data_IF_995645053731
#
_entry.id   IF_995645053731
#
_cell.length_a   1.000
_cell.length_b   1.000
_cell.length_c   1.000
_cell.angle_alpha   90.00
_cell.angle_beta   90.00
_cell.angle_gamma   90.00
#
_symmetry.space_group_name_H-M   'P 1'
#
loop_
_entity.id
_entity.type
_entity.pdbx_description
1 polymer ?
#
# COMPACT_ATOMS: atom_id res chain seq x y z
N UNK A 1 1.49 -12.96 15.96
CA UNK A 1 0.89 -12.37 14.74
C UNK A 1 0.31 -11.24 14.79
N UNK A 2 -1.05 -10.94 15.57
CA UNK A 2 -1.87 -9.95 15.48
C UNK A 2 -1.09 -9.11 16.84
N UNK A 3 -0.63 -9.51 17.62
CA UNK A 3 -0.48 -8.95 19.17
C UNK A 3 1.18 -8.54 18.83
N UNK A 4 2.22 -9.61 18.22
CA UNK A 4 3.22 -8.89 17.89
C UNK A 4 3.98 -8.19 16.45
N UNK A 5 2.80 -8.26 15.40
CA UNK A 5 3.12 -7.21 14.11
C UNK A 5 2.24 -6.08 13.94
N UNK A 6 0.59 -6.42 14.62
CA UNK A 6 -0.42 -5.76 14.34
C UNK A 6 -0.45 -4.17 15.51
N UNK A 7 -0.45 -4.81 16.24
CA UNK A 7 -0.80 -3.88 17.84
C UNK A 7 0.40 -2.96 18.00
N UNK A 8 1.35 -3.71 18.17
CA UNK A 8 2.72 -2.66 18.25
C UNK A 8 2.65 -1.58 16.87
N UNK A 9 2.28 -1.65 15.81
CA UNK A 9 2.65 -0.99 14.96
C UNK A 9 1.94 0.20 14.55
N UNK A 10 2.97 1.09 14.51
CA UNK A 10 1.96 2.56 14.17
C UNK A 10 1.60 3.09 12.57
N UNK A 11 2.37 2.13 12.04
CA UNK A 11 2.62 2.56 10.25
C UNK A 11 2.43 1.06 9.70
N UNK A 12 1.58 1.23 8.22
CA UNK A 12 1.87 0.05 7.44
C UNK A 12 2.23 0.39 6.28
N UNK A 13 2.72 0.15 5.11
CA UNK A 13 3.31 -0.48 3.91
C UNK A 13 2.57 -0.85 3.44
N UNK A 14 1.38 -0.94 2.65
CA UNK A 14 0.95 -1.89 1.48
C UNK A 14 1.02 -1.82 0.51
N UNK A 15 1.97 -2.65 -0.13
CA UNK A 15 1.93 -2.86 -2.23
C UNK A 15 1.30 -3.76 -2.42
N UNK A 16 0.52 -3.35 -2.93
CA UNK A 16 -0.74 -3.97 -3.49
C UNK A 16 -1.03 -3.91 -5.15
N UNK A 17 -1.13 -5.46 -5.59
CA UNK A 17 -1.17 -6.09 -6.72
C UNK A 17 -2.59 -5.84 -7.47
N UNK A 18 -3.04 -5.61 -8.71
CA UNK A 18 -4.17 -4.98 -9.34
C UNK A 18 -4.71 -6.68 -9.95
N UNK A 19 -6.02 -6.88 -9.38
CA UNK A 19 -6.72 -8.46 -9.54
C UNK A 19 -8.13 -7.79 -10.19
N UNK A 20 -8.44 -7.79 -11.22
CA UNK A 20 -9.62 -7.83 -12.66
C UNK A 20 -10.32 -6.00 -11.93
N UNK A 21 -9.00 -5.20 -11.76
CA UNK A 21 -9.36 -3.72 -11.32
C UNK A 21 -9.73 -3.46 -9.94
N UNK A 22 -8.96 -4.11 -9.15
CA UNK A 22 -9.24 -3.89 -7.69
C UNK A 22 -8.14 -4.45 -7.26
N UNK A 23 -7.77 -4.12 -5.93
CA UNK A 23 -6.51 -5.04 -4.87
C UNK A 23 -7.12 -6.36 -4.48
N UNK A 24 -6.27 -7.18 -4.41
CA UNK A 24 -6.42 -8.48 -4.06
C UNK A 24 -7.38 -9.16 -3.12
N UNK A 25 -8.35 -10.14 -3.39
CA UNK A 25 -9.40 -10.69 -2.23
C UNK A 25 -9.15 -10.57 -0.88
N UNK A 26 -7.92 -11.66 -0.98
CA UNK A 26 -6.62 -11.78 0.29
C UNK A 26 -6.53 -10.91 1.04
N UNK A 27 -6.22 -9.72 0.58
CA UNK A 27 -5.95 -8.42 1.71
C UNK A 27 -7.07 -7.82 2.20
N UNK A 28 -8.56 -7.61 1.74
CA UNK A 28 -9.73 -8.06 2.36
C UNK A 28 -9.84 -8.42 3.32
N UNK A 29 -9.72 -10.05 3.12
CA UNK A 29 -9.43 -11.21 4.25
C UNK A 29 -8.88 -11.11 5.13
N UNK A 30 -7.40 -10.76 4.81
CA UNK A 30 -6.44 -9.81 6.18
C UNK A 30 -6.81 -9.32 7.07
N UNK A 31 -7.29 -8.12 6.76
CA UNK A 31 -7.67 -7.17 7.30
C UNK A 31 -8.80 -7.62 8.12
N UNK A 32 -10.35 -8.34 7.65
CA UNK A 32 -11.00 -8.66 7.91
C UNK A 32 -11.07 -9.28 9.63
N UNK A 33 -9.81 -10.61 9.08
CA UNK A 33 -9.46 -11.02 10.58
C UNK A 33 -9.00 -10.61 11.72
N UNK A 34 -8.56 -9.11 11.89
CA UNK A 34 -8.13 -8.90 12.73
C UNK A 34 -9.34 -7.81 13.36
N UNK A 35 -9.42 -7.83 14.53
CA UNK A 35 -10.83 -6.88 15.19
C UNK A 35 -10.05 -5.49 14.79
N UNK A 36 -11.28 -4.49 14.44
CA UNK A 36 -10.98 -3.24 14.06
C UNK A 36 -10.77 -2.39 15.05
N UNK A 37 -10.61 -2.57 16.14
CA UNK A 37 -9.66 -1.43 17.32
C UNK A 37 -8.21 -1.50 17.15
N UNK A 38 -7.70 -2.99 16.27
CA UNK A 38 -6.39 -3.20 16.24
C UNK A 38 -6.09 -2.20 14.91
N UNK A 39 -6.75 -1.87 14.12
CA UNK A 39 -6.51 -0.48 13.36
C UNK A 39 -6.67 1.04 13.25
N UNK A 40 -7.37 1.36 14.18
CA UNK A 40 -7.35 2.66 14.78
C UNK A 40 -6.21 3.52 14.43
N UNK A 41 -6.70 4.70 14.40
CA UNK A 41 -5.76 5.63 14.48
C UNK A 41 -4.09 5.27 14.40
N UNK A 42 -3.95 4.17 13.24
CA UNK A 42 -2.61 3.83 12.60
C UNK A 42 -2.28 4.75 11.23
N UNK A 43 -1.40 4.47 10.90
CA UNK A 43 -0.83 5.52 9.13
C UNK A 43 -0.56 4.17 8.57
N UNK A 44 -0.98 4.68 6.99
CA UNK A 44 -1.11 3.91 5.96
C UNK A 44 -0.42 4.84 4.91
N UNK A 45 0.72 4.35 4.23
CA UNK A 45 0.76 4.28 2.76
C UNK A 45 0.10 3.26 2.12
N UNK A 46 0.35 3.42 0.58
CA UNK A 46 -0.08 2.98 -0.36
C UNK A 46 0.51 2.89 -1.61
N UNK A 47 0.82 1.57 -2.48
CA UNK A 47 1.59 1.28 -3.74
C UNK A 47 0.92 0.07 -4.39
N UNK A 48 0.44 0.93 -5.59
CA UNK A 48 -0.04 0.08 -6.23
C UNK A 48 0.93 -1.01 -7.19
N UNK A 49 0.81 -1.73 -7.56
CA UNK A 49 1.48 -2.84 -8.69
C UNK A 49 0.79 -3.55 -9.71
N UNK A 50 1.27 -3.48 -10.84
CA UNK A 50 0.34 -3.86 -11.89
C UNK A 50 1.43 -4.60 -13.45
N UNK A 51 1.14 -5.22 -14.01
CA UNK A 51 1.89 -5.64 -15.53
C UNK A 51 1.60 -4.75 -16.56
N UNK A 52 -0.50 -4.21 -15.67
CA UNK A 52 -1.00 -3.33 -16.87
C UNK A 52 -0.38 -1.79 -16.72
N UNK A 53 -0.89 -0.02 -17.18
CA UNK A 53 -0.61 0.77 -17.33
C UNK A 53 -1.10 1.69 -16.10
N UNK A 54 -2.43 0.79 -15.63
CA UNK A 54 -2.13 1.95 -14.47
C UNK A 54 -1.86 1.54 -12.82
N UNK A 55 -1.20 0.43 -12.89
CA UNK A 55 -0.76 0.18 -11.48
C UNK A 55 -1.53 0.32 -10.70
N UNK A 56 -2.50 -0.70 -10.47
CA UNK A 56 -3.85 -0.30 -9.65
C UNK A 56 -4.25 0.89 -9.05
N UNK A 57 -4.55 1.79 -9.90
CA UNK A 57 -5.12 2.97 -9.36
C UNK A 57 -6.32 3.10 -8.68
N UNK A 58 -7.38 1.84 -9.17
CA UNK A 58 -8.78 1.51 -9.17
C UNK A 58 -8.49 1.19 -7.44
N UNK A 59 -7.99 -0.23 -7.33
CA UNK A 59 -7.49 -0.96 -6.19
C UNK A 59 -7.29 -0.26 -4.68
N UNK A 60 -6.30 0.93 -5.11
CA UNK A 60 -5.44 1.98 -4.47
C UNK A 60 -6.78 2.25 -3.44
N UNK A 61 -7.68 3.23 -4.65
CA UNK A 61 -8.64 3.94 -4.11
C UNK A 61 -9.68 3.17 -2.99
N UNK A 62 -10.20 2.11 -3.44
CA UNK A 62 -11.04 1.03 -3.13
C UNK A 62 -10.64 0.73 -1.57
N UNK A 63 -8.95 0.35 -1.46
CA UNK A 63 -8.00 0.10 0.03
C UNK A 63 -8.88 0.89 0.54
N UNK A 64 -7.90 2.57 -0.25
CA UNK A 64 -8.24 3.90 0.89
C UNK A 64 -9.80 4.08 1.40
N UNK A 65 -10.71 3.16 0.73
CA UNK A 65 -11.87 3.71 1.44
C UNK A 65 -11.87 2.67 2.53
N UNK A 66 -11.88 1.39 2.66
CA UNK A 66 -11.33 0.02 3.52
C UNK A 66 -10.61 0.80 4.60
N UNK A 67 -9.63 1.30 4.85
CA UNK A 67 -8.46 1.91 5.49
C UNK A 67 -8.93 2.68 6.31
N UNK A 68 -9.86 3.97 6.04
CA UNK A 68 -10.64 4.92 6.23
C UNK A 68 -11.65 4.45 6.97
N UNK A 69 -12.23 3.76 6.91
CA UNK A 69 -14.05 3.12 7.47
C UNK A 69 -12.95 2.22 8.85
N UNK A 70 -11.53 1.97 8.82
CA UNK A 70 -10.86 1.14 9.82
C UNK A 70 -10.10 2.47 10.75
N UNK A 71 -10.61 3.64 10.72
CA UNK A 71 -10.00 4.31 11.10
C UNK A 71 -8.47 4.52 10.83
N UNK A 72 -7.62 4.23 10.11
CA UNK A 72 -6.35 4.67 9.58
C UNK A 72 -6.51 5.44 8.95
N UNK A 73 -5.23 6.38 8.81
CA UNK A 73 -4.70 7.13 8.17
C UNK A 73 -4.14 7.40 7.02
N UNK A 74 -4.51 7.23 5.86
CA UNK A 74 -3.94 7.20 4.94
C UNK A 74 -3.43 8.07 3.70
N UNK A 75 -1.81 7.74 4.11
CA UNK A 75 -0.69 8.90 3.00
C UNK A 75 -1.89 9.34 1.69
N UNK A 76 -1.61 10.90 1.65
CA UNK A 76 -2.38 11.17 0.12
C UNK A 76 -0.84 10.71 -0.77
N UNK A 77 0.12 10.78 -0.94
CA UNK A 77 0.61 10.50 -1.94
C UNK A 77 0.50 8.97 -2.12
N UNK A 78 -0.41 8.27 -3.13
CA UNK A 78 -0.33 6.88 -3.48
C UNK A 78 0.19 6.50 -4.61
N UNK A 79 1.09 5.68 -4.76
CA UNK A 79 2.33 6.12 -5.95
C UNK A 79 1.72 4.23 -6.45
N UNK A 80 1.22 4.62 -7.98
CA UNK A 80 0.88 3.78 -9.08
C UNK A 80 2.34 3.12 -9.67
N UNK A 81 2.97 1.83 -9.42
CA UNK A 81 4.09 1.16 -10.25
C UNK A 81 3.27 0.43 -11.75
N UNK A 82 3.62 0.80 -12.83
CA UNK A 82 3.24 0.44 -13.76
C UNK A 82 3.82 -0.57 -14.57
N UNK A 83 3.52 -2.00 -15.05
CA UNK A 83 4.58 -2.37 -15.74
C UNK A 83 5.72 -3.10 -14.95
N UNK A 84 5.46 -3.66 -13.57
CA UNK A 84 5.78 -3.85 -12.82
C UNK A 84 7.24 -4.99 -12.95
N UNK A 85 6.65 -5.91 -13.51
CA UNK A 85 7.50 -7.17 -14.39
C UNK A 85 8.69 -6.63 -15.35
N UNK A 86 8.25 -5.72 -15.83
CA UNK A 86 9.69 -4.60 -16.89
C UNK A 86 10.66 -4.09 -16.09
N UNK A 87 10.15 -3.50 -14.83
CA UNK A 87 10.48 -2.00 -14.12
C UNK A 87 11.87 -2.66 -13.27
N UNK A 88 11.61 -4.26 -12.25
CA UNK A 88 11.65 -5.37 -11.60
C UNK A 88 12.26 -6.11 -11.88
N UNK A 89 13.62 -6.23 -11.99
CA UNK A 89 14.29 -7.89 -12.48
C UNK A 89 14.49 -8.50 -11.15
N UNK A 90 14.94 -8.19 -10.09
CA UNK A 90 15.57 -9.07 -9.33
C UNK A 90 15.38 -8.14 -7.74
N UNK A 91 14.34 -7.28 -7.82
CA UNK A 91 13.99 -6.82 -6.79
C UNK A 91 14.94 -5.38 -6.58
N UNK A 92 15.20 -4.45 -7.24
CA UNK A 92 15.42 -3.63 -7.72
C UNK A 92 14.85 -2.83 -8.76
N UNK A 93 14.41 -1.55 -9.05
CA UNK A 93 13.82 -1.01 -10.16
C UNK A 93 15.22 -0.81 -10.91
N UNK A 94 15.09 -1.01 -12.20
CA UNK A 94 16.15 -1.01 -13.18
C UNK A 94 16.68 0.60 -13.63
N UNK A 95 15.82 1.75 -13.25
CA UNK A 95 15.59 2.77 -13.87
C UNK A 95 15.24 3.72 -12.65
N UNK A 96 16.00 5.34 -12.52
CA UNK A 96 16.37 6.11 -11.52
C UNK A 96 15.26 6.86 -11.33
N UNK A 97 14.25 7.04 -12.17
CA UNK A 97 12.80 7.96 -12.11
C UNK A 97 11.78 7.14 -11.16
N UNK A 98 11.97 5.85 -11.23
CA UNK A 98 11.39 5.08 -10.51
C UNK A 98 11.65 4.84 -8.66
N UNK A 99 13.23 5.29 -8.44
CA UNK A 99 13.74 5.24 -7.50
C UNK A 99 13.79 6.18 -6.60
N UNK A 100 13.36 7.66 -7.91
CA UNK A 100 13.24 8.98 -7.07
C UNK A 100 11.99 8.82 -6.14
N UNK A 101 10.89 8.79 -7.30
CA UNK A 101 9.46 8.13 -6.81
C UNK A 101 8.95 7.88 -6.09
N UNK A 102 9.66 6.56 -5.57
CA UNK A 102 9.76 5.70 -4.50
C UNK A 102 10.48 6.52 -3.01
N UNK A 103 11.15 6.92 -3.19
CA UNK A 103 11.94 7.77 -2.40
C UNK A 103 11.37 8.75 -1.84
N UNK A 104 10.71 9.36 -2.60
CA UNK A 104 10.21 10.38 -2.31
C UNK A 104 8.82 10.40 -1.11
N UNK A 105 8.23 9.19 -1.91
CA UNK A 105 6.84 8.78 -1.48
C UNK A 105 7.47 7.85 0.14
N UNK A 106 8.83 7.53 0.04
CA UNK A 106 8.74 7.37 1.88
C UNK A 106 9.33 8.30 2.68
N UNK A 107 9.89 9.30 2.39
CA UNK A 107 10.37 10.27 2.81
C UNK A 107 9.51 11.16 3.39
N UNK A 108 7.94 11.48 2.46
CA UNK A 108 7.20 12.31 2.67
C UNK A 108 6.47 11.67 3.62
N UNK A 109 6.17 10.13 3.89
CA UNK A 109 5.51 9.41 4.73
C UNK A 109 6.38 9.00 6.28
N UNK A 110 7.78 9.05 6.05
CA UNK A 110 8.36 9.24 7.11
C UNK A 110 8.56 10.66 7.99
N UNK A 111 8.04 12.18 7.25
CA UNK A 111 7.35 12.77 7.99
C UNK A 111 6.22 13.28 8.71
N UNK A 112 5.17 12.16 8.27
CA UNK A 112 4.41 12.02 8.94
C UNK A 112 3.70 11.65 10.24
N UNK A 113 4.66 11.48 10.95
CA UNK A 113 5.14 10.54 12.56
C UNK A 113 5.77 12.08 12.91
#
# INVERSE_FOLDING_TARGET
>A
LISEYITPSQAFVFIIPEYNGSYPGIMKLFLDTVHPAHWNDKMACITGVAGGRAGNLRGMDQLTGVLNYLKMHVYHNKLPISQIDKIFAEGTPYNEETKVVINRQIEGFLKTF
#
